data_IF_236907500103
#
_entry.id   IF_236907500103
#
_cell.length_a   1.000
_cell.length_b   1.000
_cell.length_c   1.000
_cell.angle_alpha   90.00
_cell.angle_beta   90.00
_cell.angle_gamma   90.00
#
_symmetry.space_group_name_H-M   'P 1'
#
loop_
_entity.id
_entity.type
_entity.pdbx_description
1 polymer ?
#
# COMPACT_ATOMS: atom_id res chain seq x y z
N UNK A 1 27.83 -4.79 8.92
CA UNK A 1 26.78 -5.67 8.14
C UNK A 1 25.16 -5.40 8.47
N UNK A 2 24.98 -5.76 9.74
CA UNK A 2 23.52 -5.52 10.45
C UNK A 2 22.71 -4.29 10.27
N UNK A 3 23.85 -3.64 10.62
CA UNK A 3 23.45 -2.09 10.78
C UNK A 3 22.35 -1.49 8.95
N UNK A 4 23.66 -1.81 8.23
CA UNK A 4 23.46 -1.77 6.56
C UNK A 4 22.28 -2.07 6.52
N UNK A 5 21.75 -3.64 6.58
CA UNK A 5 20.46 -4.35 6.64
C UNK A 5 19.56 -4.19 7.27
N UNK A 6 19.36 -3.13 8.52
CA UNK A 6 18.32 -2.61 9.27
C UNK A 6 17.78 -1.45 8.65
N UNK A 7 19.06 -0.51 7.56
CA UNK A 7 18.16 0.72 7.14
C UNK A 7 18.01 0.53 5.69
N UNK A 8 18.39 -0.70 4.94
CA UNK A 8 17.46 -1.35 4.00
C UNK A 8 16.18 -2.17 4.63
N UNK A 9 15.77 -2.61 5.36
CA UNK A 9 14.91 -2.87 5.89
C UNK A 9 13.59 -1.38 6.23
N UNK A 10 14.42 -0.38 7.13
CA UNK A 10 13.61 0.78 7.29
C UNK A 10 13.20 1.53 5.69
N UNK A 11 14.24 1.52 4.41
CA UNK A 11 14.06 2.02 3.56
C UNK A 11 12.72 1.40 2.72
N UNK A 12 12.88 0.34 2.49
CA UNK A 12 11.77 -1.13 2.38
C UNK A 12 10.24 -0.61 2.80
N UNK A 13 10.29 -0.44 4.29
CA UNK A 13 8.91 0.12 4.78
C UNK A 13 8.21 1.54 4.25
N UNK A 14 10.08 2.27 4.48
CA UNK A 14 9.42 3.71 3.77
C UNK A 14 8.97 3.87 2.27
N UNK A 15 9.02 3.01 1.33
CA UNK A 15 8.73 2.69 0.36
C UNK A 15 7.29 1.88 0.10
N UNK A 16 7.07 0.92 0.92
CA UNK A 16 6.03 0.36 1.17
C UNK A 16 4.65 1.60 1.22
N UNK A 17 4.97 2.57 2.53
CA UNK A 17 4.50 3.67 3.27
C UNK A 17 3.89 4.16 2.06
N UNK A 18 5.28 4.89 0.69
CA UNK A 18 4.53 5.54 -0.61
C UNK A 18 3.44 5.37 -1.14
N UNK A 19 4.05 4.03 -1.63
CA UNK A 19 3.08 3.17 -2.55
C UNK A 19 1.57 3.11 -1.81
N UNK A 20 1.19 3.15 -0.42
CA UNK A 20 0.31 2.74 0.08
C UNK A 20 -0.19 4.38 -0.49
N UNK A 21 0.23 5.35 -0.02
CA UNK A 21 -0.44 6.35 0.06
C UNK A 21 -1.06 7.04 -1.39
N UNK A 22 0.06 6.38 -2.43
CA UNK A 22 -0.42 6.13 -3.67
C UNK A 22 -1.51 5.46 -4.01
N UNK A 23 -2.26 4.59 -3.83
CA UNK A 23 -2.86 3.53 -3.49
C UNK A 23 -4.26 4.11 -3.07
N UNK A 24 -4.44 4.96 -2.14
CA UNK A 24 -4.97 5.56 -1.08
C UNK A 24 -5.75 6.62 -2.17
N UNK A 25 -4.92 7.18 -2.50
CA UNK A 25 -5.39 8.34 -4.01
C UNK A 25 -5.94 7.70 -4.82
N UNK A 26 -5.56 6.73 -5.78
CA UNK A 26 -6.15 6.03 -6.70
C UNK A 26 -7.81 5.46 -5.81
N UNK A 27 -7.88 5.08 -5.26
CA UNK A 27 -9.28 4.57 -4.32
C UNK A 27 -10.05 5.86 -4.13
N UNK A 28 -9.20 7.00 -3.56
CA UNK A 28 -10.45 8.09 -3.89
C UNK A 28 -10.57 8.57 -4.89
N UNK A 29 -10.33 8.86 -6.24
CA UNK A 29 -10.11 8.81 -7.10
C UNK A 29 -11.18 7.87 -7.72
N UNK A 30 -11.52 6.93 -7.57
CA UNK A 30 -12.14 5.75 -7.84
C UNK A 30 -13.61 6.17 -7.42
N UNK A 31 -13.55 6.29 -6.25
CA UNK A 31 -15.03 7.14 -5.40
C UNK A 31 -15.15 8.16 -5.24
N UNK A 32 -14.23 9.32 -6.28
CA UNK A 32 -15.26 10.28 -6.73
C UNK A 32 -16.14 10.07 -8.27
N UNK A 33 -14.88 9.39 -8.94
CA UNK A 33 -15.83 9.18 -9.80
C UNK A 33 -17.11 8.30 -10.25
N UNK A 34 -17.56 7.10 -9.20
CA UNK A 34 -18.66 6.61 -8.46
C UNK A 34 -19.44 7.59 -7.74
N UNK A 35 -19.33 8.90 -7.23
CA UNK A 35 -19.92 9.55 -6.37
C UNK A 35 -20.76 10.60 -7.32
N UNK A 36 -19.91 10.80 -8.56
CA UNK A 36 -20.22 11.92 -9.28
C UNK A 36 -21.09 10.47 -10.41
N UNK A 37 -22.69 10.47 -10.31
CA UNK A 37 -22.66 9.82 -11.36
C UNK A 37 -22.97 11.17 -12.78
N UNK A 38 -22.18 10.48 -13.64
CA UNK A 38 -22.10 11.67 -15.24
C UNK A 38 -23.57 11.25 -15.83
N UNK A 39 -24.64 12.21 -15.11
CA UNK A 39 -25.83 11.84 -15.47
C UNK A 39 -25.59 12.86 -17.12
N UNK A 40 -25.29 11.88 -17.81
CA UNK A 40 -25.19 12.50 -19.42
C UNK A 40 -24.72 10.85 -20.40
N UNK A 41 -25.13 10.46 -20.89
CA UNK A 41 -25.03 8.98 -21.76
C UNK A 41 -24.44 9.73 -22.83
N UNK A 42 -23.26 10.98 -22.91
CA UNK A 42 -22.50 11.12 -23.75
C UNK A 42 -20.56 11.31 -23.04
N UNK A 43 -20.58 10.86 -21.80
CA UNK A 43 -19.25 10.49 -21.67
C UNK A 43 -18.93 8.71 -20.76
N UNK A 44 -20.12 7.93 -20.78
CA UNK A 44 -19.85 6.65 -20.84
C UNK A 44 -18.61 5.72 -21.66
N UNK A 45 -17.90 6.22 -22.18
CA UNK A 45 -16.76 5.74 -22.27
C UNK A 45 -15.72 6.22 -21.99
N UNK A 46 -15.72 7.81 -21.52
CA UNK A 46 -14.29 8.02 -21.12
C UNK A 46 -13.99 7.74 -19.29
N UNK A 47 -15.53 7.74 -18.86
CA UNK A 47 -15.41 7.17 -17.39
C UNK A 47 -15.04 6.14 -17.00
N UNK A 48 -15.33 5.27 -17.78
CA UNK A 48 -15.10 4.02 -18.08
C UNK A 48 -13.57 3.90 -18.00
N UNK A 49 -13.08 3.74 -19.17
CA UNK A 49 -11.64 4.28 -19.20
C UNK A 49 -10.74 4.50 -18.28
N UNK A 50 -11.84 5.85 -17.40
CA UNK A 50 -10.69 6.67 -16.31
C UNK A 50 -10.87 5.43 -14.89
N UNK A 51 -11.92 4.75 -15.26
CA UNK A 51 -12.38 4.07 -13.80
C UNK A 51 -11.14 2.67 -13.91
N UNK A 52 -10.74 1.92 -15.36
CA UNK A 52 -10.04 1.33 -15.56
C UNK A 52 -8.54 1.47 -15.33
N UNK A 53 -8.42 2.99 -15.85
CA UNK A 53 -7.00 3.25 -15.60
C UNK A 53 -6.61 3.36 -13.92
N UNK A 54 -7.73 3.61 -12.92
CA UNK A 54 -7.28 3.14 -11.53
C UNK A 54 -6.96 1.99 -11.27
N UNK A 55 -7.84 1.09 -11.40
CA UNK A 55 -7.68 -0.65 -11.63
C UNK A 55 -6.53 -0.79 -12.06
N UNK A 56 -6.20 -0.51 -12.93
CA UNK A 56 -4.75 -1.08 -13.45
C UNK A 56 -3.98 -0.75 -13.02
N UNK A 57 -3.72 0.85 -12.39
CA UNK A 57 -2.78 1.69 -11.55
C UNK A 57 -2.11 0.94 -10.38
N UNK A 58 -3.43 0.51 -9.46
CA UNK A 58 -3.16 -0.45 -8.03
C UNK A 58 -3.21 -1.67 -8.29
N UNK A 59 -3.28 -2.13 -9.22
CA UNK A 59 -2.53 -3.35 -9.43
C UNK A 59 -1.20 -3.26 -10.26
N UNK A 60 -0.48 -2.67 -10.62
CA UNK A 60 0.68 -2.52 -10.43
C UNK A 60 2.27 -2.15 -9.43
N UNK A 61 0.75 -1.11 -8.44
CA UNK A 61 1.26 -0.57 -7.01
C UNK A 61 0.90 -1.86 -6.12
N UNK A 62 0.15 -2.78 -6.46
CA UNK A 62 0.17 -4.11 -5.66
C UNK A 62 1.62 -4.81 -6.23
N UNK A 63 1.48 -5.18 -6.99
CA UNK A 63 3.01 -6.31 -7.45
C UNK A 63 4.17 -5.45 -6.89
N UNK A 64 4.20 -4.15 -6.74
CA UNK A 64 5.60 -3.55 -6.45
C UNK A 64 5.59 -3.77 -4.96
N UNK A 65 3.91 -3.58 -4.10
CA UNK A 65 4.53 -3.96 -2.73
C UNK A 65 4.78 -5.65 -2.60
N UNK A 66 4.16 -6.51 -3.24
CA UNK A 66 4.42 -7.58 -3.10
C UNK A 66 6.15 -8.20 -3.43
N UNK A 67 6.61 -7.69 -4.02
CA UNK A 67 7.93 -7.17 -4.66
C UNK A 67 8.98 -6.94 -3.56
N UNK A 68 8.47 -5.95 -3.07
CA UNK A 68 8.92 -5.04 -1.52
C UNK A 68 8.95 -6.07 0.06
N UNK A 69 7.40 -6.99 0.06
CA UNK A 69 7.61 -7.38 0.91
C UNK A 69 8.28 -8.71 0.96
N UNK A 70 8.61 -9.36 -0.40
CA UNK A 70 9.38 -10.77 -0.61
C UNK A 70 10.97 -10.25 -0.33
N UNK A 71 11.10 -8.83 -0.96
CA UNK A 71 12.81 -8.80 -0.43
C UNK A 71 12.72 -8.16 0.81
N UNK A 72 11.88 -7.77 1.40
CA UNK A 72 11.92 -7.25 3.32
C UNK A 72 12.08 -8.77 4.06
N UNK A 73 11.41 -9.73 3.80
CA UNK A 73 11.24 -10.91 4.28
C UNK A 73 12.44 -11.60 3.82
N UNK A 74 12.96 -11.69 3.29
CA UNK A 74 14.35 -12.48 2.25
C UNK A 74 15.83 -11.41 3.73
N UNK A 75 15.15 -10.18 3.74
CA UNK A 75 16.94 -9.39 4.33
C UNK A 75 16.39 -9.85 6.04
N UNK A 76 15.45 -9.72 6.05
CA UNK A 76 14.72 -9.46 7.85
C UNK A 76 15.69 -11.62 8.39
N UNK A 77 15.53 -12.13 7.37
CA UNK A 77 15.44 -13.06 7.44
C UNK A 77 17.06 -13.68 8.17
N UNK A 78 17.94 -13.03 7.37
CA UNK A 78 19.41 -12.64 7.42
C UNK A 78 19.60 -11.91 8.70
N UNK A 79 19.27 -10.74 9.35
CA UNK A 79 19.33 -10.48 10.59
C UNK A 79 18.81 -10.82 11.88
N UNK A 80 17.80 -11.45 11.53
CA UNK A 80 16.75 -12.03 13.00
C UNK A 80 17.41 -12.52 13.80
N UNK A 81 18.54 -13.44 13.39
CA UNK A 81 19.49 -14.57 14.74
C UNK A 81 20.27 -13.62 15.55
N UNK A 82 21.04 -12.30 14.63
CA UNK A 82 21.78 -11.38 15.24
C UNK A 82 20.69 -10.39 16.24
N UNK A 83 19.91 -9.78 15.54
CA UNK A 83 19.05 -8.66 16.50
C UNK A 83 18.15 -9.37 17.67
N UNK A 84 18.57 -10.97 17.61
CA UNK A 84 18.02 -11.47 18.95
C UNK A 84 18.94 -11.44 19.72
N UNK A 85 20.23 -11.93 19.54
CA UNK A 85 21.34 -11.96 21.05
C UNK A 85 21.80 -10.28 20.91
N UNK A 86 21.42 -9.67 20.10
CA UNK A 86 22.14 -8.03 20.20
C UNK A 86 21.35 -7.28 20.23
N UNK A 87 20.44 -7.58 21.45
CA UNK A 87 18.79 -6.47 21.19
C UNK A 87 19.16 -4.94 21.79
N UNK A 88 19.99 -4.88 22.61
CA UNK A 88 20.41 -3.24 23.11
C UNK A 88 21.24 -2.71 22.08
N UNK A 89 22.12 -3.48 21.60
CA UNK A 89 22.57 -2.53 20.55
C UNK A 89 21.97 -2.05 19.44
N UNK A 90 21.11 -2.49 19.15
CA UNK A 90 19.66 -2.32 17.70
C UNK A 90 18.28 -1.87 18.31
N UNK A 91 18.32 -1.22 19.65
CA UNK A 91 17.14 -0.96 19.99
C UNK A 91 16.45 0.20 19.12
N UNK A 92 17.04 0.88 18.81
CA UNK A 92 16.46 2.43 18.37
C UNK A 92 16.06 1.95 17.31
N UNK A 93 16.99 1.47 16.37
CA UNK A 93 16.59 0.93 14.55
C UNK A 93 15.57 -0.29 14.42
N UNK A 94 15.21 -0.82 15.90
CA UNK A 94 14.30 -2.09 15.91
C UNK A 94 12.86 -1.05 16.42
N UNK A 95 12.51 -0.01 17.26
CA UNK A 95 11.98 0.65 17.27
C UNK A 95 11.35 1.42 16.37
N UNK A 96 12.28 1.98 15.34
CA UNK A 96 11.75 2.82 14.34
C UNK A 96 11.05 1.40 13.21
N UNK A 97 11.81 0.40 13.20
CA UNK A 97 11.56 -0.49 12.40
C UNK A 97 9.53 -0.80 12.97
N UNK A 98 9.38 -1.02 13.98
CA UNK A 98 8.52 -1.45 14.21
C UNK A 98 7.30 -0.28 14.46
N UNK A 99 7.37 1.13 14.66
CA UNK A 99 6.92 2.18 14.28
C UNK A 99 6.54 2.35 13.04
N UNK A 100 7.24 2.11 12.19
CA UNK A 100 6.79 2.00 10.56
C UNK A 100 6.21 0.88 9.83
N UNK A 101 6.09 -0.12 10.47
CA UNK A 101 5.35 -1.45 10.67
C UNK A 101 3.87 -1.22 11.02
N UNK A 102 3.84 -0.41 12.29
CA UNK A 102 2.36 -0.01 12.48
C UNK A 102 1.78 1.06 11.49
N UNK A 103 2.40 1.86 10.80
CA UNK A 103 2.01 3.07 10.41
C UNK A 103 1.70 2.10 8.70
N UNK A 104 2.17 1.56 8.20
CA UNK A 104 2.25 0.59 6.91
C UNK A 104 0.99 -0.09 7.32
N UNK A 105 0.92 -0.88 8.71
CA UNK A 105 -1.05 -2.02 8.53
C UNK A 105 -1.56 -0.82 9.02
N UNK A 106 -1.99 0.64 9.41
CA UNK A 106 -2.59 1.45 9.86
C UNK A 106 -3.19 1.85 8.15
N UNK A 107 -2.37 2.61 7.90
CA UNK A 107 -2.56 2.61 6.32
C UNK A 107 -3.23 1.46 5.70
N UNK A 108 -2.84 0.33 5.34
CA UNK A 108 -3.35 -0.68 4.59
C UNK A 108 -4.76 -1.17 5.40
N UNK A 109 -5.26 -0.99 6.39
CA UNK A 109 -6.96 -0.91 6.88
C UNK A 109 -7.49 0.00 6.64
N UNK A 110 -6.71 1.23 6.19
CA UNK A 110 -7.87 2.22 5.60
C UNK A 110 -8.41 2.13 4.26
N UNK A 111 -7.09 2.08 3.50
CA UNK A 111 -7.19 0.92 2.23
C UNK A 111 -8.50 0.28 2.05
N UNK A 112 -8.11 -0.81 2.67
CA UNK A 112 -9.12 -1.76 2.42
C UNK A 112 -10.69 -1.41 2.96
N UNK A 113 -10.95 -0.07 3.96
CA UNK A 113 -12.01 -0.39 4.31
C UNK A 113 -12.67 1.21 2.98
N UNK A 114 -11.89 1.71 2.36
CA UNK A 114 -12.04 2.57 1.11
C UNK A 114 -12.31 1.31 -0.19
N UNK A 115 -11.49 0.34 -0.22
CA UNK A 115 -12.09 -0.19 -1.36
C UNK A 115 -13.51 -1.03 -0.96
N UNK A 116 -13.84 -1.64 0.32
CA UNK A 116 -14.71 -2.07 0.53
C UNK A 116 -16.02 -1.31 -0.09
N UNK A 117 -15.70 0.49 0.34
CA UNK A 117 -16.94 1.33 -0.25
C UNK A 117 -16.83 1.53 -1.58
N UNK A 118 -15.78 1.16 -2.13
CA UNK A 118 -15.77 1.57 -4.06
C UNK A 118 -16.66 0.23 -4.41
N UNK A 119 -16.15 -0.78 -3.87
CA UNK A 119 -16.69 -1.86 -4.25
C UNK A 119 -18.49 -2.18 -4.29
N UNK A 120 -18.90 -1.36 -3.19
CA UNK A 120 -20.19 -1.49 -2.85
C UNK A 120 -21.28 -0.11 -4.13
N UNK A 121 -20.26 0.74 -4.21
CA UNK A 121 -20.25 1.67 -5.45
C UNK A 121 -20.64 1.07 -6.65
N UNK A 122 -19.50 0.46 -6.76
CA UNK A 122 -19.69 -0.60 -8.14
C UNK A 122 -20.77 -1.52 -8.34
N UNK A 123 -20.85 -2.16 -7.61
CA UNK A 123 -22.02 -3.05 -7.15
C UNK A 123 -23.24 -2.49 -7.89
N UNK A 124 -23.82 -0.83 -6.80
CA UNK A 124 -24.80 -0.29 -6.87
C UNK A 124 -24.93 -0.10 -8.51
N UNK A 125 -23.99 0.77 -9.29
CA UNK A 125 -23.95 1.08 -10.78
C UNK A 125 -23.60 -0.11 -11.26
N UNK A 126 -23.37 -0.99 -11.75
CA UNK A 126 -23.86 -2.72 -12.49
C UNK A 126 -24.98 -3.47 -12.41
N UNK A 127 -25.55 -3.04 -11.03
CA UNK A 127 -27.05 -3.55 -11.31
C UNK A 127 -27.93 -3.32 -11.77
#
# INVERSE_FOLDING_TARGET
MTESYLDMLSRSLDRKLEILKQIEQENRKQTDLLDFPVQGAEFSGKWEEAFDQTVEAKGRMIEELTRLNDGFDLLFSKVQVELTLQKEKYRTQLARLQDQIREVTEMSNRIQVQEQRNKALVDQYFS
#
